data_IF_471734173274
#
_entry.id   IF_471734173274
#
_cell.length_a   1.000
_cell.length_b   1.000
_cell.length_c   1.000
_cell.angle_alpha   90.00
_cell.angle_beta   90.00
_cell.angle_gamma   90.00
#
_symmetry.space_group_name_H-M   'P 1'
#
loop_
_entity.id
_entity.type
_entity.pdbx_description
1 polymer ?
#
# COMPACT_ATOMS: atom_id res chain seq x y z
N UNK A 1 47.07 -28.38 7.04
CA UNK A 1 46.13 -27.21 6.78
C UNK A 1 46.52 -26.35 7.52
N UNK A 2 46.65 -24.99 6.77
CA UNK A 2 46.91 -23.76 7.45
C UNK A 2 45.61 -23.15 8.24
N UNK A 3 45.24 -22.56 9.19
CA UNK A 3 44.73 -21.97 9.65
C UNK A 3 44.35 -20.47 9.21
N UNK A 4 43.03 -20.18 8.73
CA UNK A 4 42.97 -18.97 7.82
C UNK A 4 43.29 -17.67 8.69
N UNK A 5 44.09 -16.91 7.47
CA UNK A 5 44.92 -15.56 8.34
C UNK A 5 43.56 -14.70 8.55
N UNK A 6 43.91 -13.99 10.11
CA UNK A 6 42.58 -12.86 10.47
C UNK A 6 42.18 -12.18 9.14
N UNK A 7 42.75 -11.29 8.17
CA UNK A 7 41.64 -10.47 7.01
C UNK A 7 40.95 -11.91 6.62
N UNK A 8 41.06 -12.87 5.94
CA UNK A 8 39.82 -14.08 5.46
C UNK A 8 38.96 -14.16 6.52
N UNK A 9 39.76 -14.35 7.82
CA UNK A 9 38.21 -14.38 8.80
C UNK A 9 37.20 -13.50 9.28
N UNK A 10 37.98 -12.06 8.91
CA UNK A 10 36.62 -10.87 8.92
C UNK A 10 36.11 -10.74 7.55
N UNK A 11 36.18 -11.13 6.13
CA UNK A 11 35.94 -11.47 5.09
C UNK A 11 34.57 -12.82 5.25
N UNK A 12 34.77 -13.47 5.63
CA UNK A 12 34.00 -14.73 6.10
C UNK A 12 32.81 -13.85 7.30
N UNK A 13 33.27 -13.06 8.07
CA UNK A 13 32.59 -12.75 9.12
C UNK A 13 31.41 -11.60 8.53
N UNK A 14 31.87 -10.55 7.75
CA UNK A 14 31.19 -10.13 6.60
C UNK A 14 30.02 -10.79 5.67
N UNK A 15 30.60 -11.51 5.08
CA UNK A 15 29.62 -12.64 4.17
C UNK A 15 28.75 -13.23 5.11
N UNK A 16 28.76 -13.85 6.00
CA UNK A 16 27.93 -14.19 7.38
C UNK A 16 26.95 -13.31 7.48
N UNK A 17 27.06 -12.32 8.37
CA UNK A 17 26.91 -10.88 7.79
C UNK A 17 25.53 -10.55 7.40
N UNK A 18 26.03 -10.03 6.24
CA UNK A 18 25.58 -10.10 4.95
C UNK A 18 24.70 -11.05 4.53
N UNK A 19 24.92 -12.24 4.51
CA UNK A 19 23.84 -13.24 4.61
C UNK A 19 22.32 -13.22 5.42
N UNK A 20 22.66 -13.16 6.98
CA UNK A 20 21.89 -12.80 8.43
C UNK A 20 21.40 -11.59 7.50
N UNK A 21 21.64 -10.79 6.75
CA UNK A 21 20.83 -9.39 6.32
C UNK A 21 19.37 -9.79 5.90
N UNK A 22 19.48 -10.25 4.99
CA UNK A 22 19.12 -11.12 3.45
C UNK A 22 18.04 -11.90 4.11
N UNK A 23 18.27 -12.61 5.19
CA UNK A 23 17.34 -13.60 5.83
C UNK A 23 16.37 -12.68 6.66
N UNK A 24 17.04 -11.74 7.54
CA UNK A 24 15.95 -10.41 8.10
C UNK A 24 15.23 -10.05 7.21
N UNK A 25 15.66 -9.07 6.10
CA UNK A 25 14.96 -8.69 5.30
C UNK A 25 13.58 -9.34 4.46
N UNK A 26 14.07 -10.64 4.33
CA UNK A 26 13.18 -11.67 3.97
C UNK A 26 11.88 -11.89 4.81
N UNK A 27 12.75 -12.13 5.70
CA UNK A 27 11.52 -12.60 7.24
C UNK A 27 10.60 -11.12 7.37
N UNK A 28 10.95 -9.97 7.11
CA UNK A 28 10.69 -8.99 7.33
C UNK A 28 9.57 -8.55 6.69
N UNK A 29 9.67 -9.10 5.06
CA UNK A 29 8.70 -9.27 3.66
C UNK A 29 7.59 -10.43 3.80
N UNK A 30 8.24 -11.53 4.68
CA UNK A 30 6.99 -12.28 4.92
C UNK A 30 6.33 -11.66 6.20
N UNK A 31 6.70 -11.34 7.10
CA UNK A 31 5.80 -10.84 7.99
C UNK A 31 4.94 -9.49 8.20
N UNK A 32 5.49 -9.05 7.31
CA UNK A 32 4.63 -7.61 6.46
C UNK A 32 3.09 -8.16 6.01
N UNK A 33 2.59 -9.69 5.73
CA UNK A 33 1.62 -9.94 5.51
C UNK A 33 1.07 -11.74 6.16
N UNK A 34 0.03 -10.30 7.39
CA UNK A 34 -1.21 -11.06 7.85
C UNK A 34 -1.79 -10.11 8.96
N UNK A 35 -1.23 -8.83 9.05
CA UNK A 35 -1.86 -7.66 9.92
C UNK A 35 -2.14 -6.35 9.40
N UNK A 36 -1.41 -5.76 8.07
CA UNK A 36 -2.09 -5.40 7.26
C UNK A 36 -3.19 -5.47 6.24
N UNK A 37 -4.22 -5.13 6.19
CA UNK A 37 -5.04 -5.34 4.82
C UNK A 37 -4.35 -5.22 3.77
N UNK A 38 -4.72 -6.22 2.37
CA UNK A 38 -4.16 -6.24 1.40
C UNK A 38 -4.27 -4.91 0.48
N UNK A 39 -2.80 -4.81 0.25
CA UNK A 39 -2.67 -3.08 -0.29
C UNK A 39 -4.57 -2.88 -1.50
N UNK A 40 -4.89 -4.12 -1.60
CA UNK A 40 -6.36 -3.91 -2.40
C UNK A 40 -7.33 -3.47 -1.65
N UNK A 41 -7.32 -4.18 -0.28
CA UNK A 41 -8.12 -3.78 0.77
C UNK A 41 -8.01 -2.40 1.55
N UNK A 42 -7.14 -2.07 1.70
CA UNK A 42 -6.87 -0.43 1.63
C UNK A 42 -7.29 0.52 0.80
N UNK A 43 -6.97 0.26 -0.57
CA UNK A 43 -7.59 0.89 -1.47
C UNK A 43 -8.83 0.84 -1.19
N UNK A 44 -9.33 -0.11 -1.21
CA UNK A 44 -10.96 -0.25 -1.43
C UNK A 44 -11.29 0.50 -0.12
N UNK A 45 -11.11 0.30 1.23
CA UNK A 45 -11.77 0.87 2.55
C UNK A 45 -11.22 2.42 2.29
N UNK A 46 -10.24 3.10 1.81
CA UNK A 46 -10.24 4.40 1.18
C UNK A 46 -11.33 4.53 0.26
N UNK A 47 -11.59 3.87 -0.53
CA UNK A 47 -12.38 4.42 -1.64
C UNK A 47 -14.10 4.66 -1.52
N UNK A 48 -14.62 3.59 -0.32
CA UNK A 48 -15.59 3.87 0.47
C UNK A 48 -15.51 4.68 1.46
N UNK A 49 -14.71 4.66 1.74
CA UNK A 49 -14.89 6.03 2.69
C UNK A 49 -14.88 7.37 2.44
N UNK A 50 -14.47 7.20 0.76
CA UNK A 50 -14.16 8.90 0.71
C UNK A 50 -15.58 9.09 -0.09
N UNK A 51 -16.00 7.88 -0.62
CA UNK A 51 -18.10 7.92 -1.38
C UNK A 51 -18.05 8.97 -2.32
N UNK A 52 -19.31 9.11 -2.54
CA UNK A 52 -19.48 10.47 -3.90
C UNK A 52 -18.88 11.74 -3.10
N UNK A 53 -18.82 12.16 -1.76
CA UNK A 53 -18.26 13.36 -1.56
C UNK A 53 -16.81 14.16 -1.91
N UNK A 54 -17.08 15.60 -2.21
CA UNK A 54 -15.97 16.15 -2.53
C UNK A 54 -15.91 16.67 -1.35
N UNK A 55 -14.12 16.02 -1.46
CA UNK A 55 -12.96 16.18 -0.70
C UNK A 55 -12.23 17.52 -0.29
N UNK A 56 -12.21 18.30 0.49
CA UNK A 56 -10.91 19.72 0.40
C UNK A 56 -9.72 18.83 0.68
N UNK A 57 -8.58 19.48 0.05
CA UNK A 57 -7.39 18.74 0.38
C UNK A 57 -7.11 18.75 1.77
N UNK A 58 -7.59 19.47 3.17
CA UNK A 58 -7.02 19.03 3.91
C UNK A 58 -8.19 17.79 4.73
N UNK A 59 -9.13 17.18 4.05
CA UNK A 59 -9.86 16.08 4.14
C UNK A 59 -9.19 14.88 3.81
N UNK A 60 -8.93 15.42 2.22
CA UNK A 60 -8.48 13.91 1.89
C UNK A 60 -7.17 13.73 2.30
N UNK A 61 -6.19 14.91 2.78
CA UNK A 61 -4.67 14.01 3.20
C UNK A 61 -5.04 13.66 4.67
N UNK A 62 -6.47 14.28 5.43
CA UNK A 62 -6.53 13.16 6.69
C UNK A 62 -6.69 12.06 6.48
N UNK A 63 -7.81 11.30 5.11
CA UNK A 63 -8.50 10.55 5.25
C UNK A 63 -7.05 9.30 4.06
N UNK A 64 -6.37 9.85 3.84
CA UNK A 64 -5.39 9.30 3.14
C UNK A 64 -4.42 8.63 4.44
N UNK A 65 -4.32 9.65 5.50
CA UNK A 65 -3.62 9.11 6.57
C UNK A 65 -4.33 8.21 7.68
N UNK A 66 -5.38 8.23 7.49
CA UNK A 66 -6.38 7.19 8.16
C UNK A 66 -6.15 6.19 7.92
N UNK A 67 -6.20 5.58 6.41
CA UNK A 67 -5.78 4.75 6.01
C UNK A 67 -4.48 4.03 5.17
N UNK A 68 -3.54 4.59 5.80
CA UNK A 68 -2.16 4.23 6.03
C UNK A 68 -1.19 4.71 4.73
N UNK A 69 -2.17 6.02 3.60
CA UNK A 69 -1.47 6.24 2.55
C UNK A 69 -0.95 7.66 2.82
N UNK A 70 0.28 7.97 2.54
CA UNK A 70 1.27 9.30 1.80
C UNK A 70 0.22 10.54 1.69
N UNK A 71 -0.22 11.79 2.32
CA UNK A 71 -0.78 12.83 1.62
C UNK A 71 -0.11 13.25 -0.14
N UNK A 72 1.16 12.90 -0.34
CA UNK A 72 1.60 13.71 -1.19
C UNK A 72 1.12 12.35 -2.40
N UNK A 73 0.45 10.73 -2.25
CA UNK A 73 0.18 9.93 -3.04
C UNK A 73 -1.17 10.73 -4.07
N UNK A 74 -1.33 11.33 -3.41
CA UNK A 74 -2.94 12.43 -4.13
C UNK A 74 -2.76 12.71 -5.05
N UNK A 75 -1.26 13.53 -5.05
CA UNK A 75 -0.83 14.21 -6.91
C UNK A 75 -0.85 12.54 -7.88
N UNK A 76 -0.49 11.27 -7.28
CA UNK A 76 -0.03 10.32 -8.26
C UNK A 76 -1.97 9.80 -8.29
N UNK A 77 -2.60 10.06 -7.54
CA UNK A 77 -4.22 9.09 -7.95
C UNK A 77 -4.99 10.58 -8.96
N UNK A 78 -4.47 11.61 -8.98
CA UNK A 78 -5.21 12.56 -10.18
C UNK A 78 -4.42 12.20 -11.46
N UNK A 79 -2.81 11.92 -11.46
CA UNK A 79 -2.63 11.77 -12.75
C UNK A 79 -3.09 10.09 -12.65
N UNK A 80 -3.37 9.54 -12.08
CA UNK A 80 -3.72 8.11 -12.83
C UNK A 80 -5.62 8.23 -12.84
N UNK A 81 -6.13 9.11 -13.00
CA UNK A 81 -7.75 9.17 -13.01
C UNK A 81 -8.70 8.80 -12.14
N UNK A 82 -7.64 8.34 -10.76
CA UNK A 82 -8.72 7.71 -9.65
C UNK A 82 -9.48 9.32 -8.60
N UNK A 83 -8.92 10.36 -8.93
CA UNK A 83 -8.82 11.38 -8.16
C UNK A 83 -9.14 12.56 -9.60
N UNK A 84 -10.53 13.14 -9.47
CA UNK A 84 -10.56 14.39 -10.39
C UNK A 84 -10.56 16.01 -9.51
N UNK A 85 -9.83 17.32 -10.21
CA UNK A 85 -10.49 18.42 -9.18
C UNK A 85 -11.40 19.02 -9.86
N UNK A 86 -12.72 19.40 -9.46
CA UNK A 86 -13.26 20.18 -9.78
C UNK A 86 -13.30 21.68 -9.94
N UNK A 87 -14.11 22.57 -10.48
CA UNK A 87 -14.39 24.08 -10.42
C UNK A 87 -14.61 24.46 -9.08
N UNK A 88 -14.77 23.50 -8.25
CA UNK A 88 -15.18 23.85 -7.06
C UNK A 88 -13.85 24.05 -5.83
N UNK A 89 -12.73 23.72 -6.41
CA UNK A 89 -11.57 23.04 -5.75
C UNK A 89 -11.39 21.72 -4.84
N UNK A 90 -12.65 20.65 -4.85
CA UNK A 90 -12.75 19.46 -4.22
C UNK A 90 -12.47 18.70 -5.32
N UNK A 91 -12.14 17.58 -4.28
CA UNK A 91 -11.29 16.45 -5.15
C UNK A 91 -12.43 15.44 -4.72
N UNK A 92 -13.14 14.97 -5.98
CA UNK A 92 -14.18 13.46 -6.03
C UNK A 92 -13.49 12.25 -6.66
N UNK A 93 -13.51 11.27 -6.38
CA UNK A 93 -14.03 9.98 -6.96
C UNK A 93 -14.11 10.28 -8.48
N UNK A 94 -13.21 9.68 -9.51
CA UNK A 94 -13.69 9.43 -10.73
C UNK A 94 -14.76 8.37 -11.08
N UNK A 95 -15.77 8.18 -11.90
CA UNK A 95 -16.42 7.18 -12.45
C UNK A 95 -15.59 5.64 -12.61
N UNK A 96 -14.43 5.97 -13.16
CA UNK A 96 -13.22 4.94 -12.79
C UNK A 96 -13.33 4.47 -11.67
N UNK A 97 -13.05 5.30 -10.84
CA UNK A 97 -12.79 4.52 -9.12
C UNK A 97 -13.77 4.05 -8.53
N UNK A 98 -14.98 4.54 -8.64
CA UNK A 98 -16.54 4.24 -8.36
C UNK A 98 -16.76 3.01 -9.00
N UNK A 99 -16.78 2.58 -10.49
CA UNK A 99 -16.82 1.73 -10.99
C UNK A 99 -16.31 0.35 -10.57
N UNK A 100 -14.52 0.45 -10.47
CA UNK A 100 -13.64 -0.66 -9.82
C UNK A 100 -14.58 -0.96 -7.83
N UNK A 101 -15.05 -0.28 -7.55
CA UNK A 101 -15.26 -0.02 -6.12
C UNK A 101 -16.21 -0.91 -5.65
N UNK A 102 -17.51 -0.97 -7.29
CA UNK A 102 -18.47 -1.63 -7.30
C UNK A 102 -18.41 -3.10 -7.59
N UNK A 103 -17.19 -3.37 -8.65
CA UNK A 103 -17.25 -4.50 -9.25
C UNK A 103 -16.03 -5.48 -7.78
N UNK A 104 -15.89 -4.87 -7.09
CA UNK A 104 -15.02 -4.97 -5.31
C UNK A 104 -16.10 -5.80 -4.25
N UNK A 105 -17.31 -3.98 -4.89
CA UNK A 105 -18.40 -5.14 -4.05
C UNK A 105 -19.12 -6.61 -4.78
N UNK A 106 -19.35 -6.64 -5.56
CA UNK A 106 -20.00 -8.12 -5.97
C UNK A 106 -18.98 -9.28 -6.23
N UNK A 107 -17.62 -9.29 -6.20
CA UNK A 107 -16.67 -10.08 -5.90
C UNK A 107 -16.45 -10.97 -4.81
N UNK A 108 -17.16 -10.32 -3.87
CA UNK A 108 -17.01 -10.46 -2.18
C UNK A 108 -18.31 -11.49 -1.72
N UNK A 109 -19.16 -11.97 -2.50
CA UNK A 109 -20.12 -12.90 -1.72
C UNK A 109 -19.93 -13.98 -2.55
N UNK A 110 -19.38 -15.37 -2.15
CA UNK A 110 -19.76 -16.22 -2.25
C UNK A 110 -20.92 -17.12 -1.50
N UNK A 111 -21.62 -16.66 -0.93
CA UNK A 111 -23.16 -16.93 -0.60
C UNK A 111 -24.23 -16.61 -1.04
N UNK A 112 -24.70 -17.13 -2.66
CA UNK A 112 -25.64 -16.76 -3.09
C UNK A 112 -25.67 -18.28 -3.86
N UNK A 113 -25.94 -18.95 -3.34
CA UNK A 113 -26.29 -20.31 -4.38
C UNK A 113 -27.54 -21.20 -3.45
N UNK A 114 -28.69 -21.16 -3.56
CA UNK A 114 -29.60 -22.24 -3.63
C UNK A 114 -29.55 -22.85 -2.42
#
# INVERSE_FOLDING_TARGET
MEPPTSPQMHQVAAALRQISAGFAALADAISADEAEPPAETRHRALLSAWGQRGLTRAEASALFREHGFSPQAAGGWVRGDWLEIRDDGRRYLTDRSLHWLAEQGDSGDPRSHD
#
